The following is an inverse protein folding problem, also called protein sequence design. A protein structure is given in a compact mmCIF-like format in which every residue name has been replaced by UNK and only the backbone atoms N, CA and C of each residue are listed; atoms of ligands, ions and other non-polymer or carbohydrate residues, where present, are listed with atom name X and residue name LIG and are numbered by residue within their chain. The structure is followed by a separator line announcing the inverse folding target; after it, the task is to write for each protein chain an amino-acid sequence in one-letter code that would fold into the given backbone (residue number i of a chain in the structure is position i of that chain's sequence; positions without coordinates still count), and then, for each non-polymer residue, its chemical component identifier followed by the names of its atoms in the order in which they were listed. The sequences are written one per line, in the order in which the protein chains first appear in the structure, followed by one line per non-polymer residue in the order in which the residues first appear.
data_IF_582812323100
#
_entry.id   IF_582812323100
#
_cell.length_a   1.000
_cell.length_b   1.000
_cell.length_c   1.000
_cell.angle_alpha   90.00
_cell.angle_beta   90.00
_cell.angle_gamma   90.00
#
_symmetry.space_group_name_H-M   'P 1'
#
loop_
_entity.id
_entity.type
_entity.pdbx_description
1 polymer ?
#
# COMPACT_ATOMS: atom_id res chain seq x y z
N UNK A 1 50.24 -46.25 -15.53
CA UNK A 1 48.66 -46.57 -15.65
C UNK A 1 47.71 -45.35 -14.58
N UNK A 2 47.28 -43.80 -15.59
CA UNK A 2 46.49 -43.26 -14.65
C UNK A 2 45.39 -43.84 -14.69
N UNK A 3 45.13 -43.43 -13.39
CA UNK A 3 43.66 -43.88 -12.61
C UNK A 3 43.30 -42.42 -12.40
N UNK A 4 41.96 -41.94 -13.16
CA UNK A 4 41.61 -40.14 -13.35
C UNK A 4 40.67 -40.57 -11.75
N UNK A 5 40.59 -39.92 -10.63
CA UNK A 5 39.77 -39.90 -9.58
C UNK A 5 39.03 -38.17 -10.05
N UNK A 6 37.68 -39.03 -10.46
CA UNK A 6 36.59 -38.21 -10.97
C UNK A 6 35.99 -37.82 -9.15
N UNK A 7 36.10 -36.61 -8.73
CA UNK A 7 35.54 -36.03 -7.55
C UNK A 7 34.11 -35.30 -8.15
N UNK A 8 33.59 -35.65 -7.94
CA UNK A 8 32.25 -34.82 -8.29
C UNK A 8 31.85 -34.24 -7.15
N UNK A 9 32.06 -32.75 -6.94
CA UNK A 9 31.84 -31.83 -6.03
C UNK A 9 30.36 -31.66 -6.03
N UNK A 10 29.69 -31.97 -5.21
CA UNK A 10 27.84 -31.25 -5.23
C UNK A 10 27.99 -30.17 -4.96
N UNK A 11 27.74 -29.11 -5.90
CA UNK A 11 27.51 -27.36 -5.12
C UNK A 11 26.31 -27.54 -4.76
N UNK A 12 26.14 -27.87 -3.43
CA UNK A 12 24.74 -27.62 -2.67
C UNK A 12 24.91 -25.81 -2.94
N UNK A 13 24.02 -25.21 -3.71
CA UNK A 13 23.17 -24.18 -3.60
C UNK A 13 22.40 -23.67 -2.12
N UNK A 14 22.96 -23.67 -1.18
CA UNK A 14 22.30 -22.48 -0.25
C UNK A 14 21.15 -21.51 -0.33
N UNK A 15 20.02 -21.72 -0.63
CA UNK A 15 19.41 -20.22 -0.66
C UNK A 15 18.91 -19.50 0.62
N UNK A 16 19.71 -19.42 1.06
CA UNK A 16 20.07 -18.57 2.20
C UNK A 16 18.61 -17.82 2.88
N UNK A 17 17.85 -17.74 2.71
CA UNK A 17 16.03 -16.88 3.52
C UNK A 17 17.18 -15.99 4.81
N UNK A 18 17.90 -15.19 4.80
CA UNK A 18 17.94 -14.35 5.87
C UNK A 18 16.83 -13.33 6.37
N UNK A 19 16.72 -14.17 7.26
CA UNK A 19 15.46 -13.26 8.37
C UNK A 19 16.20 -12.34 8.70
N UNK A 20 15.99 -11.07 8.34
CA UNK A 20 16.46 -9.44 9.10
C UNK A 20 15.63 -9.66 10.31
N UNK A 21 16.62 -8.90 11.50
CA UNK A 21 15.90 -8.86 12.47
C UNK A 21 15.80 -6.89 12.09
N UNK A 22 14.64 -6.41 12.44
CA UNK A 22 14.77 -4.75 12.37
C UNK A 22 15.28 -4.55 13.74
N UNK A 23 16.34 -3.63 14.15
CA UNK A 23 16.78 -2.62 14.36
C UNK A 23 15.51 -1.18 14.21
N UNK A 24 14.43 -0.98 15.04
CA UNK A 24 13.89 0.23 14.35
C UNK A 24 14.72 1.29 14.39
N UNK A 25 14.06 2.07 13.63
CA UNK A 25 14.65 3.07 13.03
C UNK A 25 14.17 4.17 14.32
N UNK A 26 14.74 5.09 14.59
CA UNK A 26 14.38 6.04 15.98
C UNK A 26 13.95 7.15 15.48
N UNK A 27 12.96 6.99 14.59
CA UNK A 27 11.83 8.28 14.48
C UNK A 27 10.88 8.48 15.88
N UNK A 28 10.98 9.66 16.31
CA UNK A 28 10.18 10.03 18.06
C UNK A 28 8.68 9.47 17.53
N UNK A 29 8.13 9.70 16.48
CA UNK A 29 7.14 9.28 16.29
C UNK A 29 6.67 7.44 16.03
N UNK A 30 8.33 6.53 16.08
CA UNK A 30 8.01 5.47 16.15
C UNK A 30 8.55 4.86 17.57
N UNK A 31 8.47 5.52 18.39
CA UNK A 31 8.96 5.62 19.72
C UNK A 31 8.12 4.54 20.11
N UNK A 32 8.06 3.27 21.06
CA UNK A 32 7.66 2.30 21.34
C UNK A 32 7.22 1.06 20.97
N UNK A 33 7.32 1.15 19.13
CA UNK A 33 7.47 0.22 18.73
C UNK A 33 7.88 -0.78 18.39
N UNK A 34 7.74 -2.01 18.78
CA UNK A 34 8.64 -3.37 18.29
C UNK A 34 7.71 -3.86 17.10
N UNK A 35 8.71 -3.66 16.16
CA UNK A 35 8.70 -4.62 14.77
C UNK A 35 8.31 -6.11 14.44
N UNK A 36 7.67 -6.74 14.05
CA UNK A 36 8.05 -8.02 13.91
C UNK A 36 9.24 -8.71 12.53
N UNK A 37 9.94 -10.02 12.61
CA UNK A 37 10.59 -10.09 11.64
C UNK A 37 9.92 -10.38 10.26
N UNK A 38 10.81 -9.68 8.79
CA UNK A 38 10.22 -9.27 7.75
C UNK A 38 10.55 -11.06 6.38
N UNK A 39 10.03 -11.30 6.03
CA UNK A 39 10.42 -12.21 4.98
C UNK A 39 9.83 -12.15 3.54
N UNK A 40 10.87 -11.78 2.61
CA UNK A 40 9.77 -10.52 1.47
C UNK A 40 10.19 -11.91 0.15
N UNK A 41 9.19 -12.39 -0.10
CA UNK A 41 9.30 -13.17 -1.17
C UNK A 41 9.63 -12.35 -2.72
N UNK A 42 10.27 -12.97 -3.16
CA UNK A 42 10.64 -12.39 -4.48
C UNK A 42 9.35 -11.69 -5.74
N UNK A 43 9.00 -10.84 -6.66
CA UNK A 43 9.60 -9.55 -6.93
C UNK A 43 10.08 -8.49 -5.55
N UNK A 44 9.56 -9.13 -4.23
CA UNK A 44 9.64 -7.59 -3.44
C UNK A 44 11.73 -7.87 -2.55
N UNK A 45 11.95 -6.95 -2.35
CA UNK A 45 13.46 -6.68 -1.43
C UNK A 45 12.98 -5.65 -0.43
N UNK A 46 13.37 -6.48 0.61
CA UNK A 46 13.73 -5.62 2.00
C UNK A 46 14.14 -4.57 1.86
N UNK A 47 13.25 -3.60 2.34
CA UNK A 47 13.69 -2.31 2.36
C UNK A 47 13.76 -2.19 3.76
N UNK A 48 15.09 -1.15 4.68
CA UNK A 48 14.82 -1.14 5.85
C UNK A 48 13.65 -0.10 6.45
N UNK A 49 13.13 0.50 7.28
CA UNK A 49 12.29 1.45 7.83
C UNK A 49 12.77 2.80 7.48
N UNK A 50 14.18 2.80 7.79
CA UNK A 50 14.72 4.49 7.33
C UNK A 50 14.60 4.65 6.08
N UNK A 51 15.08 3.65 5.04
CA UNK A 51 14.44 3.82 3.43
C UNK A 51 13.53 3.94 3.02
N UNK A 52 11.93 3.52 3.61
CA UNK A 52 11.06 3.52 3.69
C UNK A 52 10.39 4.61 3.85
N UNK A 53 10.80 5.66 5.08
CA UNK A 53 10.19 6.43 5.75
C UNK A 53 9.38 5.94 6.85
N UNK A 54 9.22 4.74 7.23
CA UNK A 54 8.13 3.72 7.71
C UNK A 54 9.01 3.68 9.01
N UNK A 55 7.99 3.23 10.27
CA UNK A 55 8.14 2.53 11.59
C UNK A 55 9.08 1.46 11.80
N UNK A 56 8.38 0.62 11.04
CA UNK A 56 8.51 -0.78 10.42
C UNK A 56 9.58 -0.69 9.11
N UNK A 57 10.17 -2.07 8.51
CA UNK A 57 10.48 -2.53 7.50
C UNK A 57 9.52 -2.98 6.25
N UNK A 58 9.85 -2.77 5.32
CA UNK A 58 8.91 -3.13 4.48
C UNK A 58 9.13 -4.02 3.35
N UNK A 59 8.49 -4.74 2.48
CA UNK A 59 8.34 -5.33 0.88
C UNK A 59 8.33 -4.55 0.06
N UNK A 60 9.43 -3.95 -0.77
CA UNK A 60 9.14 -3.10 -1.70
C UNK A 60 9.50 -3.70 -3.25
N UNK A 61 8.95 -3.63 -3.99
CA UNK A 61 9.53 -3.76 -5.28
C UNK A 61 9.18 -3.17 -6.38
N UNK A 62 9.83 -2.78 -7.21
CA UNK A 62 9.59 -1.28 -8.29
C UNK A 62 9.32 -2.30 -9.87
N UNK A 63 9.48 -3.33 -9.53
CA UNK A 63 9.18 -4.45 -10.63
C UNK A 63 7.82 -4.28 -10.61
N UNK A 64 7.08 -4.59 -9.73
CA UNK A 64 5.51 -5.09 -9.32
C UNK A 64 4.63 -3.17 -9.82
N UNK A 65 3.99 -3.46 -11.13
CA UNK A 65 3.32 -2.77 -11.20
C UNK A 65 1.67 -3.15 -11.63
N UNK A 66 0.92 -2.33 -10.30
CA UNK A 66 -0.17 -3.12 -10.33
C UNK A 66 -1.13 -2.47 -11.82
N UNK A 67 -1.98 -3.31 -12.30
CA UNK A 67 -2.52 -2.62 -13.51
C UNK A 67 -3.89 -2.10 -12.99
N UNK A 68 -3.80 -1.11 -13.31
CA UNK A 68 -5.12 -0.53 -12.86
C UNK A 68 -4.75 0.96 -11.76
N UNK A 69 -3.33 1.21 -11.27
CA UNK A 69 -3.30 2.66 -10.96
C UNK A 69 -3.65 3.57 -11.97
N UNK A 70 -3.97 3.75 -12.58
CA UNK A 70 -4.57 4.93 -13.10
C UNK A 70 -5.87 5.44 -12.16
N UNK A 71 -5.92 6.98 -12.26
CA UNK A 71 -6.90 7.59 -11.62
C UNK A 71 -8.15 6.89 -11.88
N UNK A 72 -8.61 6.36 -12.67
CA UNK A 72 -9.61 5.32 -13.33
C UNK A 72 -10.43 4.71 -12.25
N UNK A 73 -9.24 4.31 -11.27
CA UNK A 73 -10.13 3.25 -9.82
C UNK A 73 -10.18 4.64 -8.71
N UNK A 74 -9.50 5.80 -9.08
CA UNK A 74 -10.17 6.67 -8.65
C UNK A 74 -10.82 8.31 -8.90
N UNK A 75 -12.11 7.43 -10.02
CA UNK A 75 -13.01 7.87 -10.53
C UNK A 75 -14.11 8.29 -9.36
N UNK A 76 -13.86 9.03 -8.62
CA UNK A 76 -15.46 9.60 -7.35
C UNK A 76 -16.34 9.87 -7.96
N UNK A 77 -17.58 9.47 -7.65
CA UNK A 77 -18.85 10.59 -7.94
C UNK A 77 -18.36 12.14 -8.15
N UNK A 78 -18.67 12.72 -9.21
CA UNK A 78 -18.74 14.07 -9.23
C UNK A 78 -19.65 15.13 -8.06
N UNK A 79 -18.23 16.23 -7.54
CA UNK A 79 -18.87 17.16 -6.46
C UNK A 79 -20.19 17.72 -6.72
N UNK A 80 -21.12 17.39 -5.72
CA UNK A 80 -22.71 18.33 -5.64
C UNK A 80 -22.81 19.42 -6.70
N UNK A 81 -23.71 19.51 -7.17
CA UNK A 81 -23.73 20.77 -8.13
C UNK A 81 -24.42 22.45 -7.36
N UNK A 82 -24.76 22.16 -5.74
CA UNK A 82 -25.10 23.10 -5.33
C UNK A 82 -24.13 22.92 -4.17
N UNK A 83 -23.12 22.01 -4.22
CA UNK A 83 -22.10 21.99 -3.13
C UNK A 83 -21.47 23.68 -3.24
N UNK A 84 -20.50 24.35 -1.57
CA UNK A 84 -20.16 25.40 -1.87
C UNK A 84 -18.91 25.45 -2.83
N UNK A 85 -18.51 26.79 -3.11
CA UNK A 85 -16.93 26.79 -3.95
C UNK A 85 -15.84 26.46 -3.33
N UNK A 86 -15.61 26.15 -2.22
CA UNK A 86 -14.63 25.55 -1.35
C UNK A 86 -14.39 23.72 -1.80
N UNK A 87 -15.11 23.17 -2.61
CA UNK A 87 -15.33 22.12 -2.76
C UNK A 87 -14.76 21.66 -4.06
N UNK A 88 -14.43 22.88 -4.71
CA UNK A 88 -14.01 22.75 -6.44
C UNK A 88 -12.73 23.24 -6.77
N UNK A 89 -12.14 24.30 -5.73
CA UNK A 89 -10.87 25.39 -5.98
C UNK A 89 -9.70 24.47 -4.66
N UNK A 90 -8.98 24.70 -5.50
CA UNK A 90 -8.19 24.53 -6.89
C UNK A 90 -8.43 22.97 -7.67
N UNK A 91 -8.48 21.87 -6.98
CA UNK A 91 -9.07 20.25 -7.15
C UNK A 91 -10.20 19.98 -6.23
N UNK A 92 -11.18 19.68 -7.45
CA UNK A 92 -12.74 19.23 -6.85
C UNK A 92 -12.46 17.98 -5.80
N UNK A 93 -13.43 17.60 -4.93
CA UNK A 93 -12.57 17.41 -3.73
C UNK A 93 -13.26 15.71 -4.47
N UNK A 94 -12.66 14.70 -3.54
CA UNK A 94 -12.98 13.29 -4.19
C UNK A 94 -13.99 12.76 -3.21
N UNK A 95 -15.25 12.52 -3.87
CA UNK A 95 -16.43 11.94 -3.48
C UNK A 95 -16.65 10.65 -3.70
N UNK A 96 -16.43 9.60 -2.59
CA UNK A 96 -16.69 7.85 -3.14
C UNK A 96 -18.02 7.53 -3.60
N UNK A 97 -18.24 6.57 -4.57
CA UNK A 97 -19.02 6.19 -4.66
C UNK A 97 -20.40 5.41 -4.10
N UNK A 98 -21.20 6.22 -4.12
CA UNK A 98 -22.12 5.73 -3.45
C UNK A 98 -23.06 4.25 -3.42
N UNK A 99 -23.16 3.48 -2.49
CA UNK A 99 -24.21 1.99 -2.81
C UNK A 99 -24.83 2.12 -1.54
N UNK A 100 -26.15 2.75 -1.60
CA UNK A 100 -26.61 2.93 -0.44
C UNK A 100 -27.51 1.22 0.16
N UNK A 101 -27.96 1.19 1.23
CA UNK A 101 -28.21 0.26 1.87
C UNK A 101 -29.85 0.18 1.75
N UNK A 102 -30.16 -0.76 1.38
CA UNK A 102 -31.72 -0.95 1.32
C UNK A 102 -32.79 -0.22 2.37
N UNK A 103 -33.65 0.48 1.72
CA UNK A 103 -34.23 1.61 2.56
C UNK A 103 -33.32 3.06 2.41
N UNK A 104 -32.22 3.57 2.18
CA UNK A 104 -31.35 4.82 2.27
C UNK A 104 -31.70 5.59 0.95
N UNK A 105 -31.62 6.37 0.66
CA UNK A 105 -32.12 7.04 -0.61
C UNK A 105 -30.56 7.84 -0.82
N UNK A 106 -30.16 8.06 -1.93
CA UNK A 106 -28.99 9.42 -1.75
C UNK A 106 -29.81 10.77 -1.84
N UNK A 107 -29.15 11.29 -0.67
CA UNK A 107 -29.46 12.93 -0.65
C UNK A 107 -28.60 13.76 -0.69
N UNK A 108 -28.93 14.82 -0.63
CA UNK A 108 -27.76 16.44 -0.16
C UNK A 108 -28.50 16.92 0.53
N UNK A 109 -27.43 16.99 1.80
CA UNK A 109 -27.11 18.05 2.59
C UNK A 109 -26.97 19.74 2.22
N UNK A 110 -27.11 20.73 2.98
CA UNK A 110 -26.69 22.14 2.51
C UNK A 110 -25.20 22.48 2.91
N UNK A 111 -24.16 22.94 2.18
CA UNK A 111 -23.12 22.54 3.17
C UNK A 111 -21.68 21.88 2.75
N UNK A 112 -22.38 20.34 2.42
CA UNK A 112 -21.90 18.98 2.15
C UNK A 112 -21.37 19.81 0.89
N UNK A 113 -19.83 18.52 0.35
CA UNK A 113 -19.75 18.76 -1.05
C UNK A 113 -20.10 17.49 -1.79
N UNK A 114 -20.37 16.63 -1.45
CA UNK A 114 -20.74 15.29 -1.76
C UNK A 114 -22.47 14.98 -1.47
N UNK A 115 -22.83 14.04 -2.28
CA UNK A 115 -24.07 13.22 -1.97
C UNK A 115 -23.92 11.80 -0.35
N UNK A 116 -24.72 11.87 0.26
CA UNK A 116 -24.83 10.83 0.99
C UNK A 116 -26.03 10.05 1.09
N UNK A 117 -25.64 8.56 1.39
CA UNK A 117 -27.08 7.94 1.81
C UNK A 117 -27.99 8.31 3.20
N UNK A 118 -29.03 8.59 2.99
CA UNK A 118 -29.54 9.12 4.06
C UNK A 118 -31.18 8.09 4.42
N UNK A 119 -31.57 7.44 5.46
CA UNK A 119 -32.52 6.88 5.34
C UNK A 119 -33.94 7.63 6.16
N UNK A 120 -34.60 8.00 5.26
CA UNK A 120 -36.19 8.83 5.16
C UNK A 120 -36.67 7.81 6.44
#
# INVERSE_FOLDING_TARGET
MRVLASVVAAVVAGVSAQMFQPAAPALPACEGISCGSVSCPAPFKFQSAVEAGTCCPVCFSADVVIPGKTPELAKGAPTHPNAPSSCFDPVPVYCPPLSCPAGAKETYEEGDCCKMCSVA
#
